data_IF_791097719091
#
_entry.id   IF_791097719091
#
_cell.length_a   1.000
_cell.length_b   1.000
_cell.length_c   1.000
_cell.angle_alpha   90.00
_cell.angle_beta   90.00
_cell.angle_gamma   90.00
#
_symmetry.space_group_name_H-M   'P 1'
#
loop_
_entity.id
_entity.type
_entity.pdbx_description
1 polymer ?
#
# COMPACT_ATOMS: atom_id res chain seq x y z
N UNK A 1 44.95 -16.07 -18.07
CA UNK A 1 45.85 -16.34 -17.28
C UNK A 1 45.53 -14.85 -16.19
N UNK A 2 45.32 -15.57 -15.07
CA UNK A 2 45.13 -14.64 -13.86
C UNK A 2 43.71 -13.73 -13.21
N UNK A 3 43.01 -13.61 -12.30
CA UNK A 3 42.66 -14.38 -11.09
C UNK A 3 41.97 -13.75 -10.64
N UNK A 4 41.10 -14.83 -9.85
CA UNK A 4 39.94 -14.36 -8.92
C UNK A 4 40.33 -13.76 -7.79
N UNK A 5 39.07 -13.06 -7.49
CA UNK A 5 38.50 -13.49 -5.57
C UNK A 5 37.04 -13.17 -5.44
N UNK A 6 36.40 -13.78 -4.79
CA UNK A 6 35.14 -13.39 -4.45
C UNK A 6 34.77 -12.59 -3.24
N UNK A 7 32.91 -12.05 -2.89
CA UNK A 7 32.31 -11.92 -2.25
C UNK A 7 31.68 -11.08 -2.21
N UNK A 8 30.11 -11.34 -2.75
CA UNK A 8 29.19 -10.51 -2.49
C UNK A 8 28.06 -10.88 -1.08
N UNK A 9 28.38 -10.05 -0.14
CA UNK A 9 27.83 -10.04 0.96
C UNK A 9 26.75 -9.23 1.17
N UNK A 10 25.46 -9.89 1.04
CA UNK A 10 23.95 -9.14 1.06
C UNK A 10 23.87 -9.63 2.99
N UNK A 11 23.81 -8.78 3.46
CA UNK A 11 23.25 -8.09 4.70
C UNK A 11 21.63 -7.97 4.63
N UNK A 12 21.01 -9.10 6.26
CA UNK A 12 20.03 -9.06 6.20
C UNK A 12 20.01 -7.97 7.32
N UNK A 13 18.81 -7.11 6.82
CA UNK A 13 18.32 -5.96 7.40
C UNK A 13 17.60 -6.43 8.39
N UNK A 14 17.78 -6.44 10.46
CA UNK A 14 17.11 -6.55 11.19
C UNK A 14 15.71 -5.99 11.56
N UNK A 15 14.70 -6.57 10.88
CA UNK A 15 13.25 -5.87 10.97
C UNK A 15 12.77 -6.08 12.22
N UNK A 16 12.46 -5.13 12.96
CA UNK A 16 11.41 -5.02 14.45
C UNK A 16 10.28 -5.63 14.28
N UNK A 17 10.29 -6.70 15.64
CA UNK A 17 8.76 -7.27 15.99
C UNK A 17 8.52 -7.19 16.95
N UNK A 18 8.48 -6.02 17.20
CA UNK A 18 7.59 -5.17 18.39
C UNK A 18 6.45 -5.92 18.78
N UNK A 19 6.25 -5.92 20.26
CA UNK A 19 4.90 -6.30 21.02
C UNK A 19 3.95 -7.62 20.31
N UNK A 20 4.51 -8.40 20.45
CA UNK A 20 3.28 -9.69 21.06
C UNK A 20 3.95 -10.15 22.51
N UNK A 21 2.89 -10.25 23.11
CA UNK A 21 2.44 -9.47 24.46
C UNK A 21 3.68 -10.73 25.55
N UNK A 22 3.59 -10.53 26.63
CA UNK A 22 4.12 -10.89 27.93
C UNK A 22 2.88 -11.60 28.23
N UNK A 23 3.87 -13.20 27.97
CA UNK A 23 3.25 -14.58 28.66
C UNK A 23 3.27 -14.35 29.97
N UNK A 24 2.00 -14.56 31.20
CA UNK A 24 2.18 -14.16 32.13
C UNK A 24 3.07 -15.34 32.86
N UNK A 25 4.26 -15.05 33.37
CA UNK A 25 4.83 -16.37 34.13
C UNK A 25 4.14 -16.80 34.85
N UNK A 26 3.43 -18.27 35.13
CA UNK A 26 3.15 -18.46 35.89
C UNK A 26 3.79 -18.55 36.77
N UNK A 27 3.30 -17.95 38.58
CA UNK A 27 3.54 -17.70 38.89
C UNK A 27 3.76 -19.24 39.91
N UNK A 28 4.56 -20.23 39.82
CA UNK A 28 5.15 -20.89 40.91
C UNK A 28 4.44 -20.95 41.87
N UNK A 29 2.80 -21.58 41.83
CA UNK A 29 2.45 -21.33 43.31
C UNK A 29 3.15 -22.59 44.55
N UNK A 30 4.46 -21.61 45.27
CA UNK A 30 5.27 -22.54 46.03
C UNK A 30 4.12 -21.95 47.14
N UNK A 31 3.18 -22.68 47.40
CA UNK A 31 2.59 -22.92 48.47
C UNK A 31 2.32 -24.79 48.66
N UNK A 32 3.54 -25.48 48.43
CA UNK A 32 4.12 -27.15 48.73
C UNK A 32 3.74 -26.75 50.70
N UNK A 33 2.52 -27.29 50.71
CA UNK A 33 2.80 -27.47 52.12
C UNK A 33 3.63 -28.12 52.44
N UNK A 34 4.11 -27.62 53.68
CA UNK A 34 5.55 -27.65 54.54
C UNK A 34 5.26 -28.88 54.81
N UNK A 35 6.45 -30.17 54.70
CA UNK A 35 6.48 -31.64 55.00
C UNK A 35 6.20 -31.60 56.58
N UNK A 36 6.46 -30.85 57.26
CA UNK A 36 6.68 -30.56 58.78
C UNK A 36 5.30 -30.55 59.16
N UNK A 37 4.06 -29.83 58.47
CA UNK A 37 2.74 -29.46 58.37
C UNK A 37 2.06 -31.19 59.38
N UNK A 38 2.61 -31.59 58.93
CA UNK A 38 1.53 -33.52 59.56
C UNK A 38 2.31 -33.46 60.63
N UNK A 39 3.08 -33.03 61.29
CA UNK A 39 3.45 -33.74 62.43
C UNK A 39 2.53 -32.88 64.11
N UNK A 40 1.92 -32.04 63.66
CA UNK A 40 1.03 -31.69 64.68
C UNK A 40 -0.21 -31.10 63.87
N UNK A 41 -1.03 -32.67 63.81
CA UNK A 41 -2.64 -33.31 64.06
C UNK A 41 -2.49 -33.87 65.12
N UNK A 42 -3.26 -33.19 66.77
CA UNK A 42 -3.43 -33.36 67.77
C UNK A 42 -4.07 -35.11 67.32
N UNK A 43 -3.89 -36.19 67.33
CA UNK A 43 -4.86 -37.30 67.28
C UNK A 43 -6.01 -37.04 67.83
N UNK A 44 -7.16 -36.95 67.65
CA UNK A 44 -8.48 -36.88 68.13
C UNK A 44 -8.75 -38.39 68.98
N UNK A 45 -8.39 -37.62 70.29
CA UNK A 45 -8.77 -38.31 71.71
C UNK A 45 -9.93 -39.24 71.56
N UNK A 46 -10.32 -40.26 70.54
CA UNK A 46 -11.32 -40.84 70.53
C UNK A 46 -11.07 -42.48 71.10
N UNK A 47 -11.56 -42.47 72.30
CA UNK A 47 -12.00 -43.26 73.10
C UNK A 47 -11.88 -44.47 71.80
N UNK A 48 -11.69 -45.59 72.70
CA UNK A 48 -11.52 -46.98 71.80
C UNK A 48 -12.96 -47.61 71.74
N UNK A 49 -13.84 -47.15 70.95
CA UNK A 49 -15.17 -47.68 70.44
C UNK A 49 -14.51 -48.72 69.83
N UNK A 50 -14.93 -49.90 70.09
CA UNK A 50 -14.95 -51.43 69.80
C UNK A 50 -15.48 -51.74 68.48
N UNK A 51 -14.42 -51.25 67.66
CA UNK A 51 -14.44 -51.36 66.18
C UNK A 51 -15.25 -53.07 65.63
N UNK A 52 -16.23 -53.20 65.35
CA UNK A 52 -16.77 -54.68 64.82
C UNK A 52 -16.09 -55.28 63.59
N UNK A 53 -15.40 -56.32 63.61
CA UNK A 53 -14.52 -56.70 62.63
C UNK A 53 -15.37 -57.11 61.50
N UNK A 54 -16.51 -57.46 61.71
CA UNK A 54 -17.41 -57.85 60.98
C UNK A 54 -17.62 -56.81 59.61
N UNK A 55 -17.42 -55.39 60.12
CA UNK A 55 -18.04 -53.99 59.54
C UNK A 55 -16.71 -53.88 58.66
N UNK A 56 -15.37 -53.84 59.23
CA UNK A 56 -14.10 -53.32 58.57
C UNK A 56 -13.53 -54.50 57.26
N UNK A 57 -14.70 -55.93 57.60
CA UNK A 57 -14.00 -56.71 56.37
C UNK A 57 -15.14 -56.34 54.93
N UNK A 58 -16.50 -55.69 55.79
CA UNK A 58 -17.33 -55.85 54.47
C UNK A 58 -16.86 -53.99 53.65
N UNK A 59 -16.01 -53.63 54.44
CA UNK A 59 -15.58 -52.24 53.80
C UNK A 59 -14.35 -52.02 53.21
N UNK A 60 -13.31 -53.47 53.84
CA UNK A 60 -12.39 -53.87 52.65
C UNK A 60 -12.80 -54.59 51.67
N UNK A 61 -13.89 -55.23 51.83
CA UNK A 61 -14.40 -55.82 50.45
C UNK A 61 -14.91 -55.12 49.55
N UNK A 62 -15.89 -53.93 49.93
CA UNK A 62 -16.10 -52.83 48.94
C UNK A 62 -15.34 -51.81 48.30
N UNK A 63 -14.00 -51.76 49.12
CA UNK A 63 -12.78 -51.15 48.35
C UNK A 63 -12.02 -51.75 47.58
N UNK A 64 -12.24 -53.14 47.33
CA UNK A 64 -11.57 -54.23 46.55
C UNK A 64 -12.95 -54.56 45.70
N UNK A 65 -13.65 -54.18 45.55
CA UNK A 65 -14.87 -54.61 44.65
C UNK A 65 -14.82 -53.07 43.91
N UNK A 66 -14.67 -51.48 44.55
CA UNK A 66 -14.83 -50.08 43.65
C UNK A 66 -13.29 -50.15 42.89
N UNK A 67 -12.05 -50.46 43.44
CA UNK A 67 -10.58 -50.31 42.53
C UNK A 67 -11.51 -51.77 41.71
N UNK A 68 -12.12 -52.68 41.48
CA UNK A 68 -12.12 -53.14 40.38
C UNK A 68 -13.02 -52.89 39.12
N UNK A 69 -13.81 -51.97 39.78
CA UNK A 69 -14.78 -51.33 38.99
C UNK A 69 -14.62 -49.76 38.38
N UNK A 70 -13.67 -49.34 39.01
CA UNK A 70 -12.89 -47.97 38.17
C UNK A 70 -11.68 -48.74 37.18
N UNK A 71 -11.12 -49.99 37.76
CA UNK A 71 -10.42 -50.39 36.65
C UNK A 71 -10.80 -50.85 35.30
N UNK A 72 -11.90 -51.40 35.77
CA UNK A 72 -12.76 -52.15 34.51
C UNK A 72 -13.15 -50.47 33.00
N UNK A 73 -13.76 -49.93 33.90
CA UNK A 73 -14.65 -48.58 33.62
C UNK A 73 -13.22 -47.83 32.92
N UNK A 74 -12.03 -47.57 33.39
CA UNK A 74 -11.07 -46.90 33.30
C UNK A 74 -10.43 -47.75 31.40
N UNK A 75 -10.19 -49.03 31.71
CA UNK A 75 -10.29 -49.71 30.65
C UNK A 75 -11.05 -49.69 29.17
N UNK A 76 -12.24 -49.94 29.75
CA UNK A 76 -13.50 -49.35 29.08
C UNK A 76 -13.35 -47.93 27.96
N UNK A 77 -13.21 -47.12 28.46
CA UNK A 77 -12.95 -45.90 28.63
C UNK A 77 -11.71 -45.47 27.56
N UNK A 78 -10.48 -46.35 28.02
CA UNK A 78 -9.06 -46.44 27.31
C UNK A 78 -9.71 -46.73 25.58
N UNK A 79 -9.89 -48.00 25.45
CA UNK A 79 -10.29 -48.50 24.57
C UNK A 79 -11.43 -47.94 23.77
N UNK A 80 -12.38 -47.26 24.37
CA UNK A 80 -12.91 -45.90 23.14
C UNK A 80 -12.38 -45.21 22.95
N UNK A 81 -11.74 -44.58 23.41
CA UNK A 81 -10.73 -43.78 23.24
C UNK A 81 -9.77 -43.65 22.10
N UNK A 82 -9.91 -45.12 22.10
CA UNK A 82 -8.46 -45.66 21.19
C UNK A 82 -9.49 -45.77 19.73
N UNK A 83 -10.84 -46.33 19.65
CA UNK A 83 -11.51 -46.55 18.46
C UNK A 83 -11.82 -45.13 18.14
N UNK A 84 -12.04 -44.39 18.84
CA UNK A 84 -12.56 -42.97 18.60
C UNK A 84 -11.07 -42.40 17.78
N UNK A 85 -10.46 -42.43 18.40
CA UNK A 85 -8.54 -42.05 17.64
C UNK A 85 -7.94 -42.67 16.40
N UNK A 86 -8.64 -43.90 16.57
CA UNK A 86 -8.48 -44.82 14.88
C UNK A 86 -9.32 -44.58 13.96
N UNK A 87 -10.54 -44.12 14.06
CA UNK A 87 -11.86 -43.52 13.20
C UNK A 87 -11.37 -42.24 12.51
N UNK A 88 -10.82 -41.15 13.79
CA UNK A 88 -10.69 -39.68 13.44
C UNK A 88 -9.18 -39.86 12.58
N UNK A 89 -8.33 -40.99 12.86
CA UNK A 89 -7.21 -40.95 12.10
C UNK A 89 -7.45 -41.54 10.85
N UNK A 90 -8.22 -42.62 10.90
CA UNK A 90 -8.95 -43.14 9.18
C UNK A 90 -9.74 -42.18 8.53
N UNK A 91 -10.61 -41.43 8.91
CA UNK A 91 -11.08 -40.44 8.33
C UNK A 91 -9.62 -39.11 7.48
N UNK A 92 -9.02 -38.80 8.45
CA UNK A 92 -7.91 -37.94 7.99
C UNK A 92 -7.60 -38.56 6.63
N UNK A 93 -7.10 -39.90 6.95
CA UNK A 93 -6.38 -40.29 5.75
C UNK A 93 -7.30 -40.76 4.63
N UNK A 94 -8.43 -40.70 4.65
CA UNK A 94 -9.31 -40.61 3.50
C UNK A 94 -10.07 -39.53 2.86
N UNK A 95 -9.60 -38.38 3.16
CA UNK A 95 -10.14 -36.62 2.48
C UNK A 95 -8.80 -36.43 1.92
N UNK A 96 -8.94 -37.59 0.41
CA UNK A 96 -8.01 -37.02 -0.44
C UNK A 96 -9.09 -36.51 -1.59
N UNK A 97 -8.79 -34.96 -2.30
CA UNK A 97 -9.64 -34.51 -2.28
C UNK A 97 -9.30 -34.88 -4.38
N UNK A 98 -10.05 -35.80 -4.78
CA UNK A 98 -9.98 -36.42 -6.00
C UNK A 98 -10.24 -35.26 -7.28
N UNK A 99 -9.24 -35.00 -7.62
CA UNK A 99 -9.87 -33.87 -8.78
C UNK A 99 -8.92 -33.76 -9.81
N UNK A 100 -9.11 -33.91 -11.40
CA UNK A 100 -8.30 -34.56 -12.09
C UNK A 100 -8.21 -32.90 -13.05
N UNK A 101 -6.91 -32.64 -12.20
CA UNK A 101 -6.09 -30.77 -12.51
C UNK A 101 -5.76 -31.20 -13.85
N UNK A 102 -6.60 -30.21 -14.98
CA UNK A 102 -6.16 -30.05 -16.31
C UNK A 102 -6.08 -28.84 -16.43
N UNK A 103 -4.89 -28.12 -16.91
CA UNK A 103 -4.62 -26.74 -17.53
C UNK A 103 -4.86 -26.62 -18.68
N UNK A 104 -5.83 -25.53 -18.92
CA UNK A 104 -5.95 -25.42 -19.89
C UNK A 104 -5.87 -23.76 -19.84
N UNK A 105 -5.13 -23.69 -21.35
CA UNK A 105 -4.78 -22.40 -21.90
C UNK A 105 -5.55 -21.55 -23.14
N UNK A 106 -6.69 -21.57 -22.52
CA UNK A 106 -7.77 -21.30 -24.05
C UNK A 106 -7.14 -19.79 -24.35
N UNK A 107 -6.60 -19.56 -25.35
CA UNK A 107 -7.10 -18.34 -25.59
C UNK A 107 -8.49 -17.17 -25.87
N UNK A 108 -7.92 -16.20 -25.19
CA UNK A 108 -9.39 -15.27 -25.62
C UNK A 108 -9.80 -15.48 -26.75
N UNK A 109 -11.14 -15.21 -27.55
CA UNK A 109 -11.46 -14.86 -28.61
C UNK A 109 -10.55 -13.81 -28.99
N UNK A 110 -10.31 -13.35 -30.44
CA UNK A 110 -9.87 -12.74 -30.84
C UNK A 110 -11.00 -11.26 -30.82
N UNK A 111 -11.21 -9.97 -30.22
CA UNK A 111 -11.57 -8.71 -30.52
C UNK A 111 -11.28 -8.64 -31.76
N UNK A 112 -12.86 -8.52 -32.68
CA UNK A 112 -12.33 -7.72 -33.95
C UNK A 112 -12.14 -6.07 -33.74
N UNK A 113 -10.63 -6.13 -34.18
CA UNK A 113 -9.98 -5.00 -34.24
C UNK A 113 -11.02 -3.80 -34.60
N UNK A 114 -11.02 -2.13 -33.82
CA UNK A 114 -11.36 -1.07 -34.59
C UNK A 114 -12.08 -1.04 -36.25
N UNK A 115 -12.87 -0.58 -36.69
CA UNK A 115 -12.59 -0.37 -38.11
C UNK A 115 -12.40 0.69 -38.09
N UNK A 116 -11.27 1.46 -38.94
CA UNK A 116 -11.13 2.55 -39.37
C UNK A 116 -11.69 2.85 -40.85
N UNK A 117 -12.00 3.88 -40.07
CA UNK A 117 -13.20 4.88 -41.37
C UNK A 117 -11.84 5.75 -42.18
N UNK A 118 -11.81 5.50 -43.17
CA UNK A 118 -11.64 6.00 -44.39
C UNK A 118 -12.55 7.64 -44.52
N UNK A 119 -12.33 8.48 -43.87
CA UNK A 119 -12.49 9.90 -43.95
C UNK A 119 -11.04 10.28 -45.24
N UNK A 120 -12.65 10.86 -46.13
CA UNK A 120 -12.18 11.61 -47.39
C UNK A 120 -11.66 13.14 -47.38
N UNK A 121 -10.32 13.03 -47.59
CA UNK A 121 -9.28 13.84 -47.27
C UNK A 121 -8.73 14.79 -48.62
N UNK A 122 -9.22 15.93 -48.54
CA UNK A 122 -9.13 16.36 -50.22
C UNK A 122 -7.19 16.53 -50.56
N UNK A 123 -6.80 15.52 -51.10
CA UNK A 123 -5.43 15.43 -51.22
C UNK A 123 -4.64 17.00 -52.13
N UNK A 124 -5.60 17.52 -52.98
CA UNK A 124 -5.50 18.83 -53.71
C UNK A 124 -5.18 20.13 -52.69
N UNK A 125 -6.33 20.25 -51.72
CA UNK A 125 -5.80 21.12 -50.66
C UNK A 125 -4.59 21.36 -49.79
N UNK A 126 -3.82 19.73 -49.94
CA UNK A 126 -2.44 19.80 -49.39
C UNK A 126 -1.85 20.27 -49.84
N UNK A 127 -1.48 20.69 -50.89
CA UNK A 127 -0.65 21.04 -52.17
C UNK A 127 -0.83 22.87 -52.27
N UNK A 128 -1.77 23.29 -51.88
CA UNK A 128 -2.35 24.46 -52.28
C UNK A 128 -2.28 25.30 -50.50
N UNK A 129 -1.11 26.25 -50.86
CA UNK A 129 -1.24 27.31 -49.64
C UNK A 129 -2.59 27.90 -49.13
N UNK A 130 -3.19 28.02 -47.87
CA UNK A 130 -4.57 28.63 -47.47
C UNK A 130 -3.57 29.36 -46.39
N UNK A 131 -3.56 30.86 -46.66
CA UNK A 131 -3.22 31.86 -45.38
C UNK A 131 -4.47 31.49 -43.97
N UNK A 132 -3.81 31.32 -42.42
CA UNK A 132 -4.99 31.22 -41.67
C UNK A 132 -5.10 32.65 -41.33
N UNK A 133 -6.54 32.86 -40.69
CA UNK A 133 -6.48 33.87 -40.29
C UNK A 133 -5.32 34.81 -38.88
N UNK A 134 -4.54 33.83 -38.67
CA UNK A 134 -3.70 34.18 -38.01
C UNK A 134 -2.16 35.11 -38.59
N UNK A 135 -2.25 34.40 -39.46
CA UNK A 135 -1.26 35.05 -40.60
C UNK A 135 -1.56 36.53 -41.09
N UNK A 136 -2.88 36.63 -41.37
CA UNK A 136 -3.70 37.86 -41.85
C UNK A 136 -3.68 39.08 -40.77
N UNK A 137 -3.70 38.11 -39.46
CA UNK A 137 -3.98 39.18 -38.39
C UNK A 137 -2.42 39.83 -37.58
N UNK A 138 -1.63 38.99 -37.90
CA UNK A 138 -0.63 39.21 -37.31
C UNK A 138 0.20 40.65 -37.49
N UNK A 139 0.25 41.53 -36.39
CA UNK A 139 0.77 42.98 -36.95
C UNK A 139 2.22 42.73 -36.41
N UNK A 140 2.62 43.01 -37.40
CA UNK A 140 4.42 43.00 -37.38
C UNK A 140 4.68 44.44 -36.71
N UNK A 141 5.74 43.66 -36.00
CA UNK A 141 6.14 44.94 -35.02
C UNK A 141 7.41 45.66 -36.38
N UNK A 142 7.56 47.08 -35.85
CA UNK A 142 8.28 47.94 -36.78
C UNK A 142 9.62 47.99 -35.84
N UNK A 143 10.51 47.06 -36.57
CA UNK A 143 11.93 47.12 -36.04
C UNK A 143 13.16 48.66 -36.69
N UNK A 144 12.59 49.39 -35.63
CA UNK A 144 13.47 50.54 -36.10
C UNK A 144 14.65 50.74 -35.73
N UNK A 145 15.83 51.32 -36.39
CA UNK A 145 17.04 51.75 -35.89
C UNK A 145 16.98 52.88 -34.76
N UNK A 146 18.11 52.76 -34.07
CA UNK A 146 18.22 53.48 -32.56
C UNK A 146 17.42 55.20 -32.54
N UNK A 147 17.51 55.84 -34.38
CA UNK A 147 17.43 57.21 -34.39
C UNK A 147 16.29 56.98 -35.08
N UNK A 148 15.57 56.20 -35.32
CA UNK A 148 14.04 56.17 -35.82
C UNK A 148 14.43 56.37 -37.20
N UNK A 149 15.32 56.58 -38.18
CA UNK A 149 15.33 57.30 -39.33
C UNK A 149 15.50 58.96 -39.52
N UNK A 150 15.90 59.11 -38.21
CA UNK A 150 15.81 60.76 -38.44
C UNK A 150 17.36 61.26 -37.89
N UNK A 151 18.25 61.04 -38.75
CA UNK A 151 19.84 61.35 -38.53
C UNK A 151 19.59 63.11 -37.37
N UNK A 152 20.00 63.75 -36.73
CA UNK A 152 19.89 64.57 -36.03
C UNK A 152 21.40 65.32 -36.41
N UNK A 153 21.26 65.87 -37.18
CA UNK A 153 22.85 67.00 -37.75
C UNK A 153 23.21 68.34 -36.88
N UNK A 154 24.06 67.98 -36.23
CA UNK A 154 24.88 69.11 -35.31
C UNK A 154 25.72 70.11 -36.42
N UNK A 155 26.13 69.44 -37.50
CA UNK A 155 26.95 69.96 -38.17
C UNK A 155 26.87 71.84 -38.47
N UNK A 156 25.39 71.68 -39.31
CA UNK A 156 24.96 73.01 -39.70
C UNK A 156 23.85 73.48 -39.25
N UNK A 157 23.64 74.17 -38.29
CA UNK A 157 22.91 75.22 -37.42
C UNK A 157 21.96 75.82 -38.07
N UNK A 158 21.90 75.95 -39.41
CA UNK A 158 21.20 76.75 -40.32
C UNK A 158 19.85 75.50 -40.81
N UNK A 159 20.29 74.29 -41.13
CA UNK A 159 19.26 73.35 -41.36
C UNK A 159 17.87 73.37 -40.50
N UNK A 160 17.54 74.16 -38.88
CA UNK A 160 16.85 73.73 -37.83
C UNK A 160 16.68 75.23 -37.87
N UNK A 161 17.08 76.51 -38.08
CA UNK A 161 16.89 77.72 -38.02
C UNK A 161 15.68 78.38 -38.09
N UNK A 162 14.72 78.40 -37.39
CA UNK A 162 13.27 79.22 -37.26
C UNK A 162 13.54 80.31 -37.54
N UNK A 163 13.11 81.65 -38.09
CA UNK A 163 13.29 82.97 -38.71
C UNK A 163 11.84 83.59 -37.48
N UNK A 164 12.64 84.54 -37.08
CA UNK A 164 12.04 85.13 -35.13
C UNK A 164 10.90 85.90 -35.88
N UNK A 165 9.63 85.50 -34.65
CA UNK A 165 8.80 86.68 -35.05
C UNK A 165 7.36 86.06 -35.94
N UNK A 166 7.26 85.43 -36.46
CA UNK A 166 6.23 84.19 -37.26
C UNK A 166 6.34 83.04 -37.70
N UNK A 167 5.49 81.90 -36.64
CA UNK A 167 5.84 80.78 -37.49
C UNK A 167 5.77 80.24 -38.86
N UNK A 168 6.72 79.73 -39.48
CA UNK A 168 5.96 79.46 -41.10
C UNK A 168 4.75 79.09 -41.53
N UNK A 169 4.47 79.31 -42.40
CA UNK A 169 2.81 78.73 -42.80
C UNK A 169 2.97 77.14 -42.98
N UNK A 170 2.00 76.52 -41.75
CA UNK A 170 2.24 75.17 -41.71
C UNK A 170 1.52 74.50 -42.66
N UNK A 171 1.51 73.22 -43.28
CA UNK A 171 0.92 72.24 -44.14
C UNK A 171 -0.91 71.96 -43.38
N UNK A 172 -1.65 71.75 -43.72
CA UNK A 172 -2.82 71.25 -43.21
C UNK A 172 -2.43 69.49 -43.24
N UNK A 173 -1.73 68.79 -43.28
CA UNK A 173 -1.45 67.46 -43.20
C UNK A 173 -0.42 67.38 -41.63
N UNK A 174 0.26 68.29 -41.43
CA UNK A 174 1.59 68.82 -40.60
C UNK A 174 0.31 69.25 -38.92
N UNK A 175 -0.39 70.02 -39.55
CA UNK A 175 -1.21 70.74 -38.40
C UNK A 175 -2.53 69.47 -37.82
N UNK A 176 -2.99 68.76 -38.41
CA UNK A 176 -3.61 66.88 -38.43
C UNK A 176 -2.27 66.07 -36.94
N UNK A 177 -1.13 65.87 -37.40
CA UNK A 177 -0.58 65.32 -36.89
C UNK A 177 -0.10 65.98 -35.21
N UNK A 178 -0.17 67.25 -35.15
CA UNK A 178 -0.40 67.82 -33.60
C UNK A 178 -1.71 67.80 -32.98
N UNK A 179 -2.23 67.56 -33.47
CA UNK A 179 -3.65 66.89 -32.71
C UNK A 179 -3.80 65.69 -32.00
N UNK A 180 -2.76 65.07 -32.21
CA UNK A 180 -2.68 63.66 -31.69
C UNK A 180 -3.36 63.45 -30.11
N UNK A 181 -4.60 62.91 -30.04
CA UNK A 181 -4.98 62.79 -28.29
C UNK A 181 -5.06 61.37 -28.30
N UNK A 182 -4.36 60.90 -27.16
CA UNK A 182 -4.15 59.36 -26.46
C UNK A 182 -5.99 59.04 -26.37
N UNK A 183 -6.29 58.44 -27.19
CA UNK A 183 -7.65 57.38 -26.83
C UNK A 183 -7.00 56.01 -26.18
N UNK A 184 -7.25 56.44 -24.80
CA UNK A 184 -7.46 55.42 -23.41
C UNK A 184 -8.24 53.93 -23.81
N UNK A 185 -7.69 53.06 -24.89
CA UNK A 185 -8.33 51.70 -25.42
C UNK A 185 -8.14 51.27 -23.43
N UNK A 186 -9.62 50.48 -23.06
CA UNK A 186 -9.25 50.06 -21.88
C UNK A 186 -10.18 48.66 -22.51
#
# INVERSE_FOLDING_TARGET
IKSCFSSFGFGFGRGEWSSLGSIPRLKKDTTRPDIDSWQNMDRPGGSASQKDPKKDRKRKEKDRSEKERIRKEHARKVLEEQKIQKARKKWQKNTEFLCTLKFRNTLPEPHLGPNLLDIPFPIDELTEYRPNSLDVNYKWQLHCERDLGVPIDLIDPARYLVPPGTPPPMDPADRALLEWREEEEG
#
